data_IF_525121097929
#
_entry.id   IF_525121097929
#
_cell.length_a   1.000
_cell.length_b   1.000
_cell.length_c   1.000
_cell.angle_alpha   90.00
_cell.angle_beta   90.00
_cell.angle_gamma   90.00
#
_symmetry.space_group_name_H-M   'P 1'
#
loop_
_entity.id
_entity.type
_entity.pdbx_description
1 polymer ?
#
# COMPACT_ATOMS: atom_id res chain seq x y z
N UNK A 1 -6.62 -11.08 -19.61
CA UNK A 1 -5.61 -11.07 -18.47
C UNK A 1 -6.91 -11.68 -17.07
N UNK A 2 -7.17 -10.51 -16.58
CA UNK A 2 -7.99 -10.45 -15.38
C UNK A 2 -9.01 -11.78 -15.44
N UNK A 3 -9.95 -12.03 -16.16
CA UNK A 3 -10.26 -13.69 -16.97
C UNK A 3 -9.70 -14.70 -17.05
N UNK A 4 -8.48 -14.68 -17.58
CA UNK A 4 -8.00 -15.72 -17.80
C UNK A 4 -7.40 -16.60 -16.68
N UNK A 5 -6.80 -15.73 -15.59
CA UNK A 5 -6.32 -15.48 -14.30
C UNK A 5 -7.65 -16.46 -13.55
N UNK A 6 -8.56 -15.55 -13.60
CA UNK A 6 -9.81 -16.69 -12.65
C UNK A 6 -10.45 -17.64 -12.89
N UNK A 7 -10.21 -17.81 -14.42
CA UNK A 7 -11.04 -18.86 -15.06
C UNK A 7 -9.33 -20.57 -14.80
N UNK A 8 -8.50 -19.84 -14.63
CA UNK A 8 -7.45 -21.18 -14.69
C UNK A 8 -7.14 -21.80 -15.90
N UNK A 9 -7.35 -20.98 -17.03
CA UNK A 9 -7.68 -21.38 -18.30
C UNK A 9 -6.42 -21.83 -18.89
N UNK A 10 -5.51 -21.14 -18.08
CA UNK A 10 -3.68 -21.21 -18.73
C UNK A 10 -3.13 -22.88 -18.10
N UNK A 11 -3.70 -23.38 -17.16
CA UNK A 11 -3.68 -24.91 -16.56
C UNK A 11 -3.78 -25.54 -17.65
N UNK A 12 -5.02 -25.21 -18.23
CA UNK A 12 -5.26 -26.22 -19.53
C UNK A 12 -4.56 -26.47 -21.05
N UNK A 13 -3.90 -25.10 -21.01
CA UNK A 13 -2.60 -24.88 -21.88
C UNK A 13 -1.79 -25.48 -21.11
N UNK A 14 -1.09 -25.91 -19.91
CA UNK A 14 0.33 -26.74 -19.98
C UNK A 14 0.70 -25.89 -19.38
N UNK A 15 0.28 -24.42 -18.79
CA UNK A 15 1.11 -23.78 -17.84
C UNK A 15 0.81 -23.72 -16.23
N UNK A 16 1.83 -23.68 -15.70
CA UNK A 16 1.57 -23.74 -13.83
C UNK A 16 0.39 -22.12 -13.60
N UNK A 17 0.75 -21.13 -13.69
CA UNK A 17 0.75 -19.99 -13.71
C UNK A 17 0.00 -19.03 -15.27
N UNK A 18 -0.83 -18.15 -14.62
CA UNK A 18 -0.84 -17.21 -15.92
C UNK A 18 0.48 -16.40 -16.27
N UNK A 19 1.25 -15.73 -14.50
CA UNK A 19 2.29 -15.91 -15.09
C UNK A 19 3.08 -16.53 -16.08
N UNK A 20 3.26 -17.76 -15.67
CA UNK A 20 4.22 -18.45 -16.62
C UNK A 20 3.50 -18.52 -17.99
N UNK A 21 2.55 -18.49 -18.16
CA UNK A 21 1.97 -18.38 -19.29
C UNK A 21 2.42 -17.04 -20.11
N UNK A 22 2.37 -15.89 -19.28
CA UNK A 22 2.86 -14.62 -20.17
C UNK A 22 3.86 -14.46 -20.26
N UNK A 23 4.71 -14.67 -19.68
CA UNK A 23 6.76 -15.16 -19.36
C UNK A 23 6.97 -15.95 -21.28
N UNK A 24 6.34 -17.48 -21.18
CA UNK A 24 6.37 -18.20 -22.21
C UNK A 24 6.06 -17.96 -23.49
N UNK A 25 4.58 -17.39 -23.66
CA UNK A 25 4.25 -17.36 -24.87
C UNK A 25 4.19 -15.51 -25.50
N UNK A 26 4.32 -14.70 -24.58
CA UNK A 26 4.47 -12.86 -24.98
C UNK A 26 6.07 -12.99 -24.39
N UNK A 27 6.91 -13.44 -24.42
CA UNK A 27 8.32 -13.13 -23.47
C UNK A 27 8.18 -12.52 -22.67
N UNK A 28 7.25 -12.33 -21.85
CA UNK A 28 7.64 -11.18 -20.78
C UNK A 28 8.48 -11.30 -19.81
N UNK A 29 9.26 -10.04 -19.83
CA UNK A 29 10.13 -10.15 -18.28
C UNK A 29 9.23 -10.74 -16.92
N UNK A 30 9.83 -11.27 -16.13
CA UNK A 30 9.17 -11.84 -14.79
C UNK A 30 8.92 -10.88 -14.08
N UNK A 31 9.50 -9.22 -13.87
CA UNK A 31 8.83 -8.14 -13.05
C UNK A 31 7.37 -7.45 -13.98
N UNK A 32 7.62 -7.35 -15.24
CA UNK A 32 6.35 -6.87 -16.14
C UNK A 32 5.07 -8.10 -16.28
N UNK A 33 5.34 -9.12 -15.82
CA UNK A 33 4.34 -9.95 -16.08
C UNK A 33 3.42 -10.34 -14.70
N UNK A 34 4.30 -10.09 -13.64
CA UNK A 34 3.63 -9.82 -12.13
C UNK A 34 2.99 -8.11 -12.00
N UNK A 35 4.05 -7.34 -12.31
CA UNK A 35 3.15 -6.25 -13.11
C UNK A 35 1.47 -5.73 -13.61
N UNK A 36 1.57 -6.94 -14.82
CA UNK A 36 0.71 -6.86 -15.24
C UNK A 36 -0.48 -7.71 -14.53
N UNK A 37 -0.10 -8.94 -13.89
CA UNK A 37 -1.24 -9.56 -13.19
C UNK A 37 -1.51 -8.92 -12.08
N UNK A 38 -0.88 -7.83 -11.39
CA UNK A 38 -1.46 -7.51 -9.86
C UNK A 38 -2.46 -6.45 -10.21
N UNK A 39 -2.24 -5.53 -11.34
CA UNK A 39 -2.72 -4.53 -12.31
C UNK A 39 -4.37 -5.33 -12.55
N UNK A 40 -4.21 -6.25 -13.54
CA UNK A 40 -5.66 -6.84 -13.92
C UNK A 40 -6.46 -7.24 -12.37
N UNK A 41 -5.32 -7.79 -11.39
CA UNK A 41 -6.60 -8.52 -10.41
C UNK A 41 -7.15 -7.15 -9.52
N UNK A 42 -6.21 -6.04 -9.48
CA UNK A 42 -6.77 -5.12 -8.69
C UNK A 42 -7.71 -4.24 -9.33
N UNK A 43 -7.76 -3.75 -10.73
CA UNK A 43 -8.57 -3.05 -11.66
C UNK A 43 -10.07 -3.04 -10.84
N UNK A 44 -10.54 -4.17 -10.42
CA UNK A 44 -12.05 -3.80 -10.20
C UNK A 44 -12.98 -3.14 -8.72
N UNK A 45 -11.18 -3.46 -7.82
CA UNK A 45 -11.61 -2.86 -6.57
C UNK A 45 -10.34 -1.51 -6.47
N UNK A 46 -10.58 -1.03 -7.95
CA UNK A 46 -9.75 0.76 -7.68
C UNK A 46 -10.35 0.91 -8.92
N UNK A 47 -11.50 1.53 -9.38
CA UNK A 47 -12.52 2.20 -9.99
C UNK A 47 -11.41 3.54 -10.64
N UNK A 48 -11.58 4.32 -9.46
CA UNK A 48 -10.87 5.65 -10.15
C UNK A 48 -9.48 5.67 -10.76
N UNK A 49 -8.66 4.73 -10.13
CA UNK A 49 -7.29 4.72 -10.50
C UNK A 49 -6.93 3.97 -12.06
N UNK A 50 -8.31 2.85 -12.26
CA UNK A 50 -8.74 2.27 -13.13
C UNK A 50 -8.80 3.30 -14.58
N UNK A 51 -9.86 3.96 -14.20
CA UNK A 51 -10.58 4.83 -14.87
C UNK A 51 -9.40 6.28 -15.49
N UNK A 52 -9.05 6.25 -14.88
CA UNK A 52 -7.15 7.44 -14.65
C UNK A 52 -6.66 6.72 -15.65
N UNK A 53 -6.66 5.46 -15.61
CA UNK A 53 -5.49 4.81 -16.46
C UNK A 53 -5.76 4.25 -17.58
N UNK A 54 -6.82 4.17 -17.97
CA UNK A 54 -7.57 3.58 -18.97
C UNK A 54 -7.78 4.83 -20.12
N UNK A 55 -7.84 6.25 -19.32
CA UNK A 55 -8.14 7.73 -19.94
C UNK A 55 -6.70 8.31 -20.68
N UNK A 56 -6.01 7.61 -19.68
CA UNK A 56 -4.46 7.94 -19.95
C UNK A 56 -3.91 9.51 -19.05
N UNK A 57 -4.74 9.61 -17.78
CA UNK A 57 -4.29 10.52 -16.51
C UNK A 57 -3.50 10.03 -15.79
N UNK A 58 -3.24 8.60 -16.01
CA UNK A 58 -2.35 7.87 -14.98
C UNK A 58 -1.60 7.03 -15.59
N UNK A 59 -0.68 7.18 -15.75
CA UNK A 59 0.69 6.38 -16.42
C UNK A 59 0.63 5.02 -15.59
N UNK A 60 0.82 4.00 -16.50
CA UNK A 60 1.23 2.46 -16.38
C UNK A 60 1.79 2.23 -14.80
N UNK A 61 2.85 3.36 -14.60
CA UNK A 61 4.07 3.04 -13.58
C UNK A 61 3.20 3.41 -12.33
N UNK A 62 2.50 4.52 -12.42
CA UNK A 62 1.82 4.58 -10.97
C UNK A 62 0.64 3.72 -10.85
N UNK A 63 -0.40 3.42 -11.86
CA UNK A 63 -1.48 2.55 -11.94
C UNK A 63 -1.11 1.18 -11.45
N UNK A 64 0.77 0.69 -11.84
CA UNK A 64 1.09 -0.71 -11.32
C UNK A 64 1.44 -0.29 -9.78
N UNK A 65 2.17 0.82 -9.18
CA UNK A 65 2.63 1.03 -7.80
C UNK A 65 1.63 0.93 -7.11
N UNK A 66 0.57 1.67 -7.72
CA UNK A 66 -1.00 1.64 -6.70
C UNK A 66 -1.16 0.11 -6.42
N UNK A 67 -1.23 -0.41 -7.43
CA UNK A 67 -2.12 -2.12 -7.69
C UNK A 67 -1.22 -2.96 -6.58
N UNK A 68 0.31 -2.79 -6.73
CA UNK A 68 0.55 -3.25 -5.91
C UNK A 68 0.72 -3.17 -3.99
N UNK A 69 0.40 -1.92 -3.99
CA UNK A 69 0.44 -1.21 -2.54
C UNK A 69 -0.60 -1.81 -2.31
N UNK A 70 -1.66 -1.97 -2.56
CA UNK A 70 -3.37 -2.16 -2.32
C UNK A 70 -3.26 -4.11 -2.22
N UNK A 71 -2.88 -4.92 -2.83
CA UNK A 71 -2.76 -6.25 -3.52
C UNK A 71 -3.33 -7.03 -1.99
N UNK A 72 -2.56 -6.54 -0.84
CA UNK A 72 -2.65 -7.18 0.44
C UNK A 72 -3.95 -6.75 1.48
N UNK A 73 -4.56 -5.86 0.72
CA UNK A 73 -5.85 -4.45 1.68
C UNK A 73 -7.03 -5.87 1.05
N UNK A 74 -7.75 -5.59 1.76
CA UNK A 74 -9.25 -5.84 1.68
C UNK A 74 -10.04 -4.88 0.87
N UNK A 75 -11.33 -4.99 0.69
CA UNK A 75 -12.02 -4.08 -0.06
C UNK A 75 -12.60 -2.71 0.53
N UNK A 76 -12.74 -2.58 1.47
CA UNK A 76 -12.78 -1.06 2.28
C UNK A 76 -11.23 -0.29 2.14
N UNK A 77 -10.41 -0.82 2.60
CA UNK A 77 -8.83 -0.17 2.84
C UNK A 77 -8.34 -0.54 1.72
N UNK A 78 -8.72 -0.88 0.30
CA UNK A 78 -8.13 -0.39 -0.59
C UNK A 78 -8.89 0.79 -1.39
N UNK A 79 -10.32 0.83 -1.11
CA UNK A 79 -10.94 2.07 -1.17
C UNK A 79 -10.24 3.41 -0.80
N UNK A 80 -10.19 3.58 0.48
CA UNK A 80 -8.97 4.23 1.24
C UNK A 80 -7.41 4.39 0.67
N UNK A 81 -7.05 3.68 0.34
CA UNK A 81 -5.69 3.66 -0.03
C UNK A 81 -5.62 4.08 -1.44
N UNK A 82 -6.74 3.75 -1.71
CA UNK A 82 -6.99 4.30 -3.08
C UNK A 82 -6.89 5.95 -3.29
N UNK A 83 -7.69 6.48 -2.40
CA UNK A 83 -7.70 7.84 -2.44
C UNK A 83 -6.47 8.29 -2.17
N UNK A 84 -5.93 8.22 -0.75
CA UNK A 84 -4.52 8.60 -0.60
C UNK A 84 -3.65 8.76 -1.33
N UNK A 85 -3.54 7.35 -2.19
CA UNK A 85 -2.13 7.36 -2.99
C UNK A 85 -2.16 7.94 -4.72
N UNK A 86 -3.75 7.95 -4.89
CA UNK A 86 -4.32 9.00 -6.13
C UNK A 86 -4.20 10.81 -5.64
N UNK A 87 -4.48 11.16 -4.46
CA UNK A 87 -4.24 12.41 -3.57
C UNK A 87 -2.71 12.67 -3.51
N UNK A 88 -1.62 11.18 -3.57
CA UNK A 88 -0.02 11.87 -3.40
C UNK A 88 0.07 12.15 -5.16
N UNK A 89 -0.28 11.40 -6.05
CA UNK A 89 -0.01 11.39 -7.56
C UNK A 89 -0.96 12.96 -7.72
N UNK A 90 -2.03 13.68 -7.51
CA UNK A 90 -2.05 14.51 -7.81
C UNK A 90 -1.38 15.67 -7.16
N UNK A 91 -0.97 15.89 -5.92
CA UNK A 91 0.51 16.62 -5.39
C UNK A 91 1.99 16.35 -6.18
N UNK A 92 1.83 15.81 -6.93
CA UNK A 92 3.22 15.44 -8.08
C UNK A 92 4.13 14.58 -7.52
N UNK A 93 3.86 13.36 -6.60
CA UNK A 93 4.98 13.04 -6.01
C UNK A 93 5.65 11.75 -7.36
N UNK A 94 6.99 11.22 -6.86
CA UNK A 94 7.08 10.29 -8.05
C UNK A 94 6.70 8.78 -7.84
N UNK A 95 6.44 8.41 -8.64
CA UNK A 95 6.06 6.93 -8.50
C UNK A 95 6.65 6.19 -7.64
N UNK A 96 7.88 6.26 -7.06
CA UNK A 96 9.24 5.65 -6.76
C UNK A 96 8.82 5.84 -4.86
N UNK A 97 8.15 7.22 -4.90
CA UNK A 97 7.79 7.90 -3.54
C UNK A 97 6.61 7.18 -3.01
N UNK A 98 5.74 7.38 -4.24
CA UNK A 98 4.19 6.81 -4.06
C UNK A 98 4.57 5.31 -3.30
N UNK A 99 5.22 4.91 -4.28
CA UNK A 99 5.98 3.27 -3.59
C UNK A 99 6.35 2.79 -2.73
N UNK A 100 7.38 3.98 -2.17
CA UNK A 100 7.71 3.70 -1.10
C UNK A 100 6.49 4.18 0.55
N UNK A 101 5.83 4.83 0.56
CA UNK A 101 4.61 5.03 1.02
C UNK A 101 3.50 3.95 1.13
N UNK A 102 3.49 3.58 -0.01
CA UNK A 102 2.45 2.41 -0.06
C UNK A 102 2.89 1.22 0.56
N UNK A 103 4.10 1.12 0.63
CA UNK A 103 4.30 -0.24 1.47
C UNK A 103 4.06 -0.06 3.20
N UNK A 104 3.66 1.06 3.68
CA UNK A 104 3.06 1.36 5.06
C UNK A 104 1.33 2.09 4.78
N UNK A 105 0.99 1.50 3.42
CA UNK A 105 -0.46 1.65 3.44
C UNK A 105 -1.65 1.53 4.62
N UNK A 106 -1.43 0.42 5.06
CA UNK A 106 -2.20 -0.32 5.83
C UNK A 106 -2.03 0.56 7.37
N UNK A 107 -1.03 0.75 7.45
CA UNK A 107 -1.01 1.47 8.69
C UNK A 107 -1.03 2.94 8.81
N UNK A 108 -1.21 3.71 7.65
CA UNK A 108 -1.52 4.77 7.25
C UNK A 108 -3.22 4.66 7.63
N UNK A 109 -4.00 3.43 7.14
CA UNK A 109 -4.94 3.33 7.38
C UNK A 109 -5.72 3.27 8.60
N UNK A 110 -4.96 2.69 9.27
CA UNK A 110 -4.87 2.51 10.98
C UNK A 110 -4.67 3.56 11.53
N UNK A 111 -4.11 4.31 11.30
CA UNK A 111 -3.90 5.56 12.12
C UNK A 111 -4.74 6.71 11.67
N UNK A 112 -5.22 6.82 11.06
CA UNK A 112 -6.57 7.51 10.07
C UNK A 112 -7.49 7.28 10.91
N UNK A 113 -7.52 5.60 11.05
CA UNK A 113 -9.40 5.33 11.64
C UNK A 113 -9.26 5.47 13.09
N UNK A 114 -8.19 5.47 13.52
CA UNK A 114 -7.67 5.11 15.19
C UNK A 114 -7.77 3.78 15.48
N UNK A 115 -7.95 3.17 14.46
CA UNK A 115 -7.65 1.41 15.25
C UNK A 115 -6.26 1.09 14.86
N UNK A 116 -5.32 1.51 14.98
CA UNK A 116 -3.86 1.05 15.26
C UNK A 116 -4.19 0.01 16.49
N UNK A 117 -3.61 -0.96 16.15
CA UNK A 117 -3.36 -2.03 17.28
C UNK A 117 -1.68 -1.51 17.99
N UNK A 118 -1.72 -1.59 19.16
CA UNK A 118 -0.61 -1.23 19.58
C UNK A 118 0.50 -2.55 20.04
N UNK A 119 1.64 -2.05 19.38
CA UNK A 119 2.50 -2.74 19.07
C UNK A 119 2.41 -4.12 20.10
N UNK A 120 3.15 -5.68 19.27
CA UNK A 120 3.12 -6.43 20.06
C UNK A 120 3.61 -6.43 21.66
N UNK A 121 5.35 -5.71 21.12
CA UNK A 121 6.26 -5.46 22.94
C UNK A 121 5.62 -4.61 23.54
N UNK A 122 4.26 -3.70 23.79
CA UNK A 122 3.07 -3.12 24.35
C UNK A 122 2.73 -4.14 25.30
N UNK A 123 2.32 -4.98 24.43
CA UNK A 123 1.15 -6.55 25.16
C UNK A 123 1.97 -7.08 26.43
N UNK A 124 3.58 -6.67 26.99
CA UNK A 124 4.46 -7.46 27.27
C UNK A 124 4.59 -6.73 28.61
N UNK A 125 4.52 -5.58 29.20
CA UNK A 125 4.90 -5.21 30.39
C UNK A 125 4.61 -3.36 30.36
N UNK A 126 3.65 -2.88 31.55
CA UNK A 126 3.32 -1.79 31.68
C UNK A 126 4.96 -1.23 32.83
N UNK A 127 6.33 -1.55 32.03
CA UNK A 127 7.60 -0.84 32.39
C UNK A 127 8.64 0.13 31.49
N UNK A 128 7.81 0.44 30.39
CA UNK A 128 8.74 0.96 29.63
C UNK A 128 7.77 2.49 28.76
N UNK A 129 8.18 3.75 29.13
CA UNK A 129 8.02 4.54 27.88
C UNK A 129 8.22 4.32 27.32
N UNK A 130 7.56 4.71 25.65
CA UNK A 130 7.84 4.63 24.44
C UNK A 130 7.33 6.10 24.06
N UNK A 131 8.42 6.45 22.85
CA UNK A 131 7.95 7.65 21.70
C UNK A 131 8.58 7.13 20.38
N UNK A 132 7.47 7.92 19.14
CA UNK A 132 7.41 7.26 18.29
C UNK A 132 7.59 8.80 17.85
N UNK A 133 8.53 8.85 16.67
CA UNK A 133 8.66 10.64 15.98
C UNK A 133 8.33 10.05 14.18
N UNK A 134 7.31 10.44 13.78
CA UNK A 134 7.17 10.59 12.33
C UNK A 134 7.13 11.84 11.96
N UNK A 135 7.73 12.24 10.87
CA UNK A 135 7.92 13.71 10.07
C UNK A 135 7.10 14.26 9.07
N UNK A 136 6.19 15.03 9.97
CA UNK A 136 4.80 15.42 8.83
C UNK A 136 5.30 15.82 7.74
N UNK A 137 4.04 15.83 6.58
CA UNK A 137 4.53 16.41 5.35
C UNK A 137 4.64 17.89 5.17
N UNK A 138 4.32 19.12 6.14
CA UNK A 138 3.86 19.93 6.01
C UNK A 138 5.83 21.20 6.49
N UNK A 139 6.60 19.56 7.17
CA UNK A 139 8.23 19.81 7.66
C UNK A 139 7.74 19.76 9.08
N UNK A 140 6.61 20.18 10.20
CA UNK A 140 6.79 19.26 11.40
C UNK A 140 7.25 17.95 11.45
N UNK A 141 6.82 17.60 13.22
CA UNK A 141 7.45 16.59 13.38
C UNK A 141 6.31 15.77 14.29
N UNK A 142 5.09 14.87 13.95
CA UNK A 142 4.55 14.59 15.26
C UNK A 142 5.31 13.47 15.86
N UNK A 143 4.96 13.22 17.26
CA UNK A 143 5.40 13.04 18.38
C UNK A 143 4.50 11.78 19.20
N UNK A 144 4.26 10.97 19.39
CA UNK A 144 3.33 9.99 19.53
C UNK A 144 4.12 8.81 20.48
N UNK A 145 3.66 8.73 21.87
CA UNK A 145 4.27 8.27 23.03
C UNK A 145 3.23 8.05 24.09
N UNK A 146 3.25 6.66 24.90
CA UNK A 146 2.84 6.79 26.74
C UNK A 146 3.99 6.77 26.73
N UNK A 147 4.16 7.72 28.07
CA UNK A 147 5.04 8.06 29.18
C UNK A 147 4.88 7.25 30.59
N UNK A 148 5.26 6.43 31.07
CA UNK A 148 5.05 6.52 32.65
C UNK A 148 4.92 8.25 33.55
N UNK A 149 4.88 7.67 34.45
CA UNK A 149 4.63 9.36 35.59
C UNK A 149 5.91 9.65 35.71
N UNK A 150 6.77 8.69 35.75
CA UNK A 150 8.37 9.06 36.27
C UNK A 150 8.99 10.00 35.16
N UNK A 151 8.44 9.51 33.90
CA UNK A 151 9.22 10.19 32.42
C UNK A 151 8.75 11.52 32.13
N UNK A 152 7.14 11.29 32.40
CA UNK A 152 6.41 12.61 32.36
C UNK A 152 6.55 13.85 33.17
N UNK A 153 7.30 13.52 34.61
CA UNK A 153 7.95 14.29 35.43
C UNK A 153 9.07 15.51 34.57
N UNK A 154 9.52 14.96 33.54
CA UNK A 154 10.84 15.02 33.14
C UNK A 154 10.42 16.59 31.70
N UNK A 155 8.93 16.34 31.42
CA UNK A 155 8.64 17.44 30.61
C UNK A 155 8.37 18.41 31.17
N UNK A 156 7.80 18.52 32.28
CA UNK A 156 6.62 19.44 32.97
C UNK A 156 7.66 20.80 33.63
N UNK A 157 9.03 20.01 33.61
CA UNK A 157 10.27 20.80 34.53
C UNK A 157 11.66 21.81 33.85
N UNK A 158 11.00 22.10 32.59
CA UNK A 158 11.54 23.04 31.76
C UNK A 158 10.50 24.01 30.83
#
# INVERSE_FOLDING_TARGET
MGVVDRSREVQRWGYPSTRSWLRSRLGMRESRAKERLTLARQRHRLPEMTERWTTGDLSAGYAATIADATARLDDDDCGKAEDILLGMVDQGFSAGKVASFGKRIRDVIAERDGTQQAPEDVARGYEQSWVDSTRSLDGGRYIKGWLNAEDAAIWDGT
#
